data_IF_327677655848
#
_entry.id   IF_327677655848
#
_cell.length_a   1.000
_cell.length_b   1.000
_cell.length_c   1.000
_cell.angle_alpha   90.00
_cell.angle_beta   90.00
_cell.angle_gamma   90.00
#
_symmetry.space_group_name_H-M   'P 1'
#
loop_
_entity.id
_entity.type
_entity.pdbx_description
1 polymer ?
#
# COMPACT_ATOMS: atom_id res chain seq x y z
N UNK A 1 0.81 27.19 14.91
CA UNK A 1 0.22 26.45 14.93
C UNK A 1 1.13 25.48 14.36
N UNK A 2 1.87 24.22 15.41
CA UNK A 2 2.65 23.23 14.73
C UNK A 2 2.01 22.50 13.21
N UNK A 3 2.72 21.95 12.80
CA UNK A 3 2.78 20.69 11.47
C UNK A 3 1.82 20.15 12.07
N UNK A 4 2.05 19.36 13.11
CA UNK A 4 1.25 18.58 13.85
C UNK A 4 -0.26 18.81 13.89
N UNK A 5 -0.18 19.70 14.75
CA UNK A 5 -1.59 20.25 15.15
C UNK A 5 -2.70 20.52 13.94
N UNK A 6 -1.78 20.98 12.61
CA UNK A 6 -2.34 21.76 11.83
C UNK A 6 -3.06 19.95 11.13
N UNK A 7 -2.35 18.95 10.89
CA UNK A 7 -2.48 17.63 10.41
C UNK A 7 -3.27 16.98 11.05
N UNK A 8 -3.62 17.02 12.58
CA UNK A 8 -4.64 16.50 13.34
C UNK A 8 -5.77 16.88 13.45
N UNK A 9 -6.10 18.15 13.28
CA UNK A 9 -7.23 19.20 12.86
C UNK A 9 -8.07 18.26 11.19
N UNK A 10 -7.02 18.82 10.14
CA UNK A 10 -7.41 18.22 8.95
C UNK A 10 -8.05 16.71 9.12
N UNK A 11 -6.92 16.00 9.62
CA UNK A 11 -7.56 14.32 9.95
C UNK A 11 -8.74 13.97 10.53
N UNK A 12 -9.17 15.06 11.82
CA UNK A 12 -10.05 14.70 12.84
C UNK A 12 -11.36 15.39 12.64
N UNK A 13 -11.52 16.68 11.54
CA UNK A 13 -12.37 17.36 11.46
C UNK A 13 -13.53 16.78 10.34
N UNK A 14 -15.01 16.81 10.71
CA UNK A 14 -15.66 15.86 10.08
C UNK A 14 -15.90 16.39 8.86
N UNK A 15 -16.27 17.53 8.25
CA UNK A 15 -16.28 17.80 7.17
C UNK A 15 -15.54 17.26 6.08
N UNK A 16 -14.00 17.32 6.34
CA UNK A 16 -13.09 16.75 5.87
C UNK A 16 -12.97 15.23 5.49
N UNK A 17 -13.54 14.83 6.35
CA UNK A 17 -13.78 13.22 6.60
C UNK A 17 -14.95 12.80 5.44
N UNK A 18 -15.96 13.37 5.90
CA UNK A 18 -16.66 12.84 4.89
C UNK A 18 -16.77 13.74 3.30
N UNK A 19 -15.49 14.35 2.88
CA UNK A 19 -15.21 15.27 1.60
C UNK A 19 -14.53 13.76 0.75
N UNK A 20 -13.48 13.39 1.81
CA UNK A 20 -12.14 12.67 1.79
C UNK A 20 -12.99 11.05 1.47
N UNK A 21 -13.67 10.79 2.34
CA UNK A 21 -14.74 9.18 2.38
C UNK A 21 -15.49 9.10 0.86
N UNK A 22 -16.20 10.47 0.55
CA UNK A 22 -16.78 10.26 -0.39
C UNK A 22 -15.96 10.50 -1.88
N UNK A 23 -14.97 11.22 -2.10
CA UNK A 23 -13.66 11.02 -3.26
C UNK A 23 -13.05 9.55 -3.13
N UNK A 24 -12.54 8.93 -1.98
CA UNK A 24 -12.46 7.66 -2.37
C UNK A 24 -13.40 6.81 -2.52
N UNK A 25 -14.79 6.89 -1.98
CA UNK A 25 -15.83 5.86 -2.56
C UNK A 25 -15.83 6.33 -4.19
N UNK A 26 -15.68 7.12 -4.78
CA UNK A 26 -16.02 7.51 -6.15
C UNK A 26 -14.94 7.27 -6.86
N UNK A 27 -13.25 7.47 -6.22
CA UNK A 27 -11.84 6.36 -6.96
C UNK A 27 -12.48 4.99 -7.18
N UNK A 28 -12.68 4.46 -6.04
CA UNK A 28 -12.86 3.36 -5.89
C UNK A 28 -13.85 2.42 -7.37
N UNK A 29 -15.31 3.04 -6.98
CA UNK A 29 -16.24 2.84 -8.66
C UNK A 29 -15.48 3.11 -9.29
N UNK A 30 -14.17 4.40 -10.13
CA UNK A 30 -13.97 4.49 -11.29
C UNK A 30 -13.25 3.64 -11.47
N UNK A 31 -12.19 3.03 -10.50
CA UNK A 31 -11.27 1.83 -10.66
C UNK A 31 -11.70 0.75 -11.10
N UNK A 32 -12.75 0.33 -10.49
CA UNK A 32 -13.21 -0.88 -10.39
C UNK A 32 -14.18 -1.49 -11.44
N UNK A 33 -14.93 0.05 -11.85
CA UNK A 33 -15.11 0.25 -13.24
C UNK A 33 -14.32 -0.16 -14.43
N UNK A 34 -12.96 0.87 -14.33
CA UNK A 34 -12.26 0.94 -15.43
C UNK A 34 -11.67 -0.61 -15.71
N UNK A 35 -10.87 -1.30 -14.38
CA UNK A 35 -10.55 -3.04 -14.83
C UNK A 35 -11.83 -3.76 -15.19
N UNK A 36 -12.54 -3.75 -15.42
CA UNK A 36 -13.89 -4.36 -15.79
C UNK A 36 -13.81 -4.71 -16.73
N UNK A 37 -13.98 -3.04 -17.46
CA UNK A 37 -14.73 -2.39 -18.82
C UNK A 37 -13.42 -2.88 -19.27
N UNK A 38 -12.31 -2.33 -19.29
CA UNK A 38 -11.81 -1.81 -20.17
C UNK A 38 -9.53 -2.40 -20.21
N UNK A 39 -9.78 -3.21 -19.22
CA UNK A 39 -8.48 -3.70 -18.58
C UNK A 39 -8.03 -5.17 -18.92
N UNK A 40 -7.07 -5.78 -18.94
CA UNK A 40 -6.90 -6.90 -18.62
C UNK A 40 -6.09 -7.42 -18.40
N UNK A 41 -6.01 -7.33 -16.52
CA UNK A 41 -4.63 -7.35 -15.80
C UNK A 41 -4.76 -8.62 -15.39
N UNK A 42 -4.21 -9.23 -14.92
CA UNK A 42 -3.98 -10.28 -13.51
C UNK A 42 -5.21 -10.32 -12.49
N UNK A 43 -5.91 -10.76 -11.75
CA UNK A 43 -6.61 -11.24 -10.69
C UNK A 43 -5.94 -10.33 -9.61
N UNK A 44 -4.95 -10.33 -9.28
CA UNK A 44 -4.17 -9.94 -8.27
C UNK A 44 -3.65 -8.76 -8.75
N UNK A 45 -3.50 -7.90 -9.81
CA UNK A 45 -3.01 -6.78 -10.14
C UNK A 45 -4.42 -6.31 -9.84
N UNK A 46 -5.78 -6.24 -10.31
CA UNK A 46 -7.10 -5.87 -9.94
C UNK A 46 -6.70 -5.59 -8.64
N UNK A 47 -6.60 -6.40 -7.53
CA UNK A 47 -6.79 -6.61 -6.16
C UNK A 47 -6.02 -5.41 -5.84
N UNK A 48 -4.67 -5.37 -6.26
CA UNK A 48 -3.56 -4.25 -6.01
C UNK A 48 -3.80 -2.90 -6.17
N UNK A 49 -4.74 -2.75 -7.32
CA UNK A 49 -4.81 -1.44 -7.56
C UNK A 49 -6.21 -0.85 -6.61
N UNK A 50 -7.41 -1.87 -6.93
CA UNK A 50 -8.34 -1.64 -6.04
C UNK A 50 -8.04 -0.91 -4.41
N UNK A 51 -7.22 -2.13 -4.06
CA UNK A 51 -6.25 -1.38 -2.73
C UNK A 51 -5.47 -0.18 -2.44
N UNK A 52 -5.08 0.40 -3.71
CA UNK A 52 -3.91 1.08 -3.50
C UNK A 52 -5.27 2.55 -3.61
N UNK A 53 -6.06 2.64 -4.49
CA UNK A 53 -7.00 3.17 -4.27
C UNK A 53 -8.08 3.47 -2.69
N UNK A 54 -8.65 2.63 -2.53
CA UNK A 54 -9.00 2.58 -1.67
C UNK A 54 -8.21 3.50 -0.32
N UNK A 55 -6.76 2.99 -0.19
CA UNK A 55 -6.39 3.35 0.78
C UNK A 55 -5.50 5.21 0.54
N UNK A 56 -5.40 5.33 -0.91
CA UNK A 56 -5.15 6.73 -1.14
C UNK A 56 -6.21 7.46 -1.92
N UNK A 57 -7.80 7.00 -2.51
CA UNK A 57 -8.46 7.85 -2.73
C UNK A 57 -8.06 8.05 -4.23
N UNK A 58 -8.08 9.34 -4.26
CA UNK A 58 -8.06 10.77 -5.46
C UNK A 58 -6.75 10.27 -6.12
N UNK A 59 -5.22 9.90 -5.07
CA UNK A 59 -3.76 10.16 -5.57
C UNK A 59 -3.77 8.44 -6.26
N UNK A 60 -4.41 7.32 -5.48
CA UNK A 60 -4.20 6.10 -5.78
C UNK A 60 -4.78 6.14 -7.00
N UNK A 61 -6.32 6.69 -7.28
CA UNK A 61 -6.51 6.66 -8.77
C UNK A 61 -6.00 7.74 -9.75
N UNK A 62 -5.32 8.45 -9.44
CA UNK A 62 -4.22 9.16 -10.63
C UNK A 62 -2.81 8.40 -10.75
N UNK A 63 -2.34 7.58 -9.63
CA UNK A 63 -0.88 6.53 -9.46
C UNK A 63 -1.54 5.23 -10.43
N UNK A 64 -3.10 5.01 -10.60
CA UNK A 64 -3.08 4.16 -11.32
C UNK A 64 -3.59 4.20 -12.76
N UNK A 65 -4.29 5.71 -13.20
CA UNK A 65 -3.72 6.00 -14.46
C UNK A 65 -2.70 6.01 -14.91
N UNK A 66 -1.94 6.99 -14.41
CA UNK A 66 -0.06 6.73 -14.74
C UNK A 66 0.59 5.29 -15.11
N UNK A 67 0.49 3.89 -14.37
CA UNK A 67 1.46 3.41 -14.59
C UNK A 67 0.73 1.76 -14.61
N UNK A 68 -1.11 1.94 -14.19
CA UNK A 68 -1.92 0.25 -14.34
C UNK A 68 -2.37 0.37 -15.50
N UNK A 69 -3.00 1.37 -16.47
CA UNK A 69 -4.00 1.13 -17.78
C UNK A 69 -3.06 0.23 -18.83
N UNK A 70 -3.69 -0.51 -19.71
CA UNK A 70 -3.37 -1.33 -20.63
C UNK A 70 -2.65 -0.17 -21.95
N UNK A 71 -3.80 1.40 -21.67
CA UNK A 71 -3.27 2.87 -22.64
C UNK A 71 -2.26 3.58 -22.27
N UNK A 72 -1.15 3.29 -21.69
CA UNK A 72 0.12 3.66 -21.27
C UNK A 72 0.61 3.55 -22.42
N UNK A 73 1.73 4.74 -22.93
CA UNK A 73 2.16 4.79 -23.97
C UNK A 73 3.35 4.24 -24.50
N UNK A 74 4.08 4.54 -23.41
CA UNK A 74 5.40 3.52 -22.96
C UNK A 74 5.33 2.51 -21.61
N UNK A 75 6.02 1.51 -21.24
CA UNK A 75 6.23 1.04 -20.05
C UNK A 75 7.76 1.81 -19.48
N UNK A 76 8.05 2.71 -18.99
CA UNK A 76 9.29 3.25 -18.33
C UNK A 76 9.48 2.88 -17.25
N UNK A 77 10.72 2.85 -16.63
CA UNK A 77 11.52 2.27 -15.68
C UNK A 77 10.44 3.18 -14.03
N UNK A 78 9.97 4.36 -14.36
CA UNK A 78 9.48 4.82 -13.43
C UNK A 78 7.61 4.49 -13.28
N UNK A 79 7.24 4.10 -14.48
CA UNK A 79 5.49 3.05 -14.04
C UNK A 79 6.06 1.95 -13.32
N UNK A 80 6.98 1.03 -14.09
CA UNK A 80 7.38 0.01 -13.51
C UNK A 80 7.50 0.00 -12.06
N UNK A 81 8.63 0.82 -11.24
CA UNK A 81 8.70 1.32 -9.82
C UNK A 81 7.20 1.78 -9.37
N UNK A 82 6.31 2.47 -9.85
CA UNK A 82 5.03 2.44 -9.40
C UNK A 82 4.40 1.18 -8.62
N UNK A 83 4.06 0.69 -10.31
CA UNK A 83 3.69 -0.91 -9.77
C UNK A 83 4.21 -1.85 -8.86
N UNK A 84 5.16 -2.06 -8.86
CA UNK A 84 6.20 -2.53 -7.85
C UNK A 84 5.88 -2.03 -5.98
N UNK A 85 5.79 -0.37 -6.30
CA UNK A 85 5.40 -0.33 -4.87
C UNK A 85 3.93 -0.16 -4.62
N UNK A 86 2.78 -0.33 -6.02
CA UNK A 86 1.32 -0.34 -5.30
C UNK A 86 0.98 -2.23 -5.12
N UNK A 87 2.17 -2.85 -5.27
CA UNK A 87 2.10 -4.09 -5.36
C UNK A 87 2.32 -4.01 -3.02
N UNK A 88 3.71 -3.81 -3.20
CA UNK A 88 3.96 -3.75 -1.63
C UNK A 88 2.96 -2.99 -0.94
N UNK A 89 2.65 -1.66 -1.87
CA UNK A 89 1.49 -0.91 -0.65
C UNK A 89 0.24 -1.73 -0.41
N UNK A 90 -0.37 -2.21 -1.22
CA UNK A 90 -1.68 -3.18 -1.58
C UNK A 90 -1.46 -4.23 -0.30
N UNK A 91 0.02 -4.95 -0.39
CA UNK A 91 0.13 -6.24 0.78
C UNK A 91 0.50 -5.67 2.39
N UNK A 92 1.28 -4.44 2.43
CA UNK A 92 1.52 -4.49 3.89
C UNK A 92 0.40 -3.23 4.55
N UNK A 93 -0.58 -2.20 3.65
CA UNK A 93 -1.05 -2.27 4.31
C UNK A 93 -3.02 -2.81 4.73
N UNK A 94 -3.01 -4.02 3.85
CA UNK A 94 -3.74 -5.09 4.19
C UNK A 94 -2.97 -5.81 5.67
N UNK A 95 -2.05 -5.72 5.54
CA UNK A 95 -1.38 -6.26 6.50
C UNK A 95 -1.02 -5.94 7.93
N UNK A 96 -0.92 -4.46 7.88
CA UNK A 96 -1.66 -3.06 8.64
C UNK A 96 -2.39 -2.91 9.74
N UNK A 97 -3.81 -3.34 8.64
CA UNK A 97 -5.17 -2.88 8.92
C UNK A 97 -5.52 -3.87 9.71
N UNK A 98 -5.25 -5.55 9.10
CA UNK A 98 -5.09 -6.75 9.67
C UNK A 98 -4.70 -6.39 11.34
N UNK A 99 -3.25 -6.01 11.22
CA UNK A 99 -2.72 -5.93 12.34
C UNK A 99 -3.13 -5.05 13.71
N UNK A 100 -3.69 -3.73 13.38
CA UNK A 100 -4.34 -3.15 14.25
C UNK A 100 -5.66 -3.59 14.68
N UNK A 101 -6.37 -3.97 13.85
CA UNK A 101 -7.85 -5.13 14.72
C UNK A 101 -7.11 -5.83 15.30
N UNK A 102 -6.46 -7.07 14.61
CA UNK A 102 -5.74 -7.39 15.57
C UNK A 102 -5.57 -7.08 17.22
N UNK A 103 -4.82 -6.70 17.25
CA UNK A 103 -3.48 -6.15 18.14
C UNK A 103 -4.14 -4.99 19.53
N UNK A 104 -4.96 -3.98 18.52
CA UNK A 104 -5.22 -2.89 19.43
C UNK A 104 -6.81 -2.95 19.74
N UNK A 105 -7.71 -3.59 18.46
CA UNK A 105 -8.70 -3.74 18.70
C UNK A 105 -8.95 -5.16 19.48
N UNK A 106 -8.93 -6.14 19.25
CA UNK A 106 -9.39 -7.22 20.11
C UNK A 106 -8.90 -7.36 20.99
N UNK A 107 -7.31 -7.32 20.92
CA UNK A 107 -5.89 -7.86 22.00
C UNK A 107 -6.32 -7.25 23.04
N UNK A 108 -6.16 -5.65 22.81
CA UNK A 108 -6.14 -4.13 23.46
C UNK A 108 -4.48 -4.07 24.05
N UNK A 109 -3.87 -4.37 22.78
CA UNK A 109 -2.27 -4.44 23.21
C UNK A 109 -1.93 -3.25 23.88
N UNK A 110 -0.30 -2.76 24.28
CA UNK A 110 -0.02 -1.41 24.41
C UNK A 110 0.59 -1.28 23.05
N UNK A 111 0.75 0.56 22.23
CA UNK A 111 1.56 0.67 21.25
C UNK A 111 2.60 -0.25 20.79
N UNK A 112 3.69 -0.46 21.92
CA UNK A 112 4.87 -0.76 21.37
C UNK A 112 4.62 -2.32 21.01
N UNK A 113 3.93 -3.37 21.67
CA UNK A 113 3.14 -4.37 21.14
C UNK A 113 2.62 -4.29 19.89
N UNK A 114 1.47 -3.37 19.54
CA UNK A 114 0.45 -3.46 18.51
C UNK A 114 1.22 -3.31 17.26
N UNK A 115 2.46 -2.32 17.64
CA UNK A 115 3.45 -1.96 16.23
C UNK A 115 4.12 -3.16 15.56
N UNK A 116 4.63 -4.07 16.81
CA UNK A 116 5.49 -5.22 16.20
C UNK A 116 4.73 -6.24 15.65
N UNK A 117 3.46 -5.92 16.44
CA UNK A 117 2.23 -7.31 15.60
C UNK A 117 1.99 -7.03 14.18
N UNK A 118 1.63 -5.46 14.30
CA UNK A 118 1.49 -4.70 12.66
C UNK A 118 2.40 -4.80 11.67
N UNK A 119 3.86 -4.14 12.19
CA UNK A 119 4.87 -4.69 11.21
C UNK A 119 5.19 -6.05 10.79
N UNK A 120 4.81 -7.18 11.52
CA UNK A 120 4.93 -8.60 11.57
C UNK A 120 4.27 -8.66 10.10
N UNK A 121 2.55 -8.56 10.39
CA UNK A 121 1.42 -8.77 9.20
C UNK A 121 1.31 -8.04 8.31
N UNK A 122 2.40 -6.43 8.37
CA UNK A 122 2.39 -5.98 6.98
C UNK A 122 3.74 -6.90 6.09
N UNK A 123 4.75 -7.01 7.17
CA UNK A 123 5.75 -7.77 6.24
C UNK A 123 5.45 -9.22 6.03
N UNK A 124 4.46 -10.11 6.37
CA UNK A 124 3.83 -11.05 5.76
C UNK A 124 3.24 -11.31 4.60
N UNK A 125 1.92 -10.63 4.42
CA UNK A 125 1.36 -9.88 3.97
C UNK A 125 1.54 -9.36 2.61
N UNK A 126 3.14 -8.13 2.48
CA UNK A 126 3.72 -7.95 1.18
C UNK A 126 4.42 -9.25 0.54
N UNK A 127 5.16 -9.87 1.90
CA UNK A 127 5.86 -10.71 1.04
C UNK A 127 5.11 -12.21 0.84
N UNK A 128 3.85 -12.35 1.20
CA UNK A 128 2.86 -13.37 0.45
C UNK A 128 2.15 -13.32 -1.07
N UNK A 129 1.87 -11.86 -1.05
CA UNK A 129 1.87 -11.53 -2.55
C UNK A 129 2.74 -11.62 -3.83
N UNK A 130 3.91 -11.60 -2.99
CA UNK A 130 5.15 -11.78 -3.98
C UNK A 130 5.34 -13.81 -4.21
N UNK A 131 5.20 -14.03 -2.89
CA UNK A 131 5.19 -16.05 -3.34
C UNK A 131 4.41 -16.52 -3.56
N UNK A 132 3.01 -16.06 -3.33
CA UNK A 132 2.09 -16.90 -3.83
C UNK A 132 1.66 -16.67 -5.43
N UNK A 133 2.12 -15.83 -6.44
CA UNK A 133 2.62 -16.18 -7.56
C UNK A 133 3.64 -16.73 -7.80
N UNK A 134 4.43 -16.65 -7.87
CA UNK A 134 5.74 -17.33 -7.98
C UNK A 134 5.49 -19.19 -8.05
N UNK A 135 5.02 -19.50 -7.02
CA UNK A 135 4.62 -20.65 -6.66
C UNK A 135 3.47 -21.18 -7.25
N UNK A 136 2.28 -20.62 -7.78
CA UNK A 136 1.59 -20.76 -8.41
C UNK A 136 2.36 -20.88 -10.17
N UNK A 137 3.31 -19.86 -10.48
CA UNK A 137 4.20 -20.58 -11.78
C UNK A 137 5.02 -21.91 -11.69
N UNK A 138 5.11 -22.42 -10.78
CA UNK A 138 5.83 -23.45 -10.56
C UNK A 138 6.95 -23.70 -10.08
N UNK A 139 7.24 -22.23 -9.27
CA UNK A 139 8.57 -22.11 -8.74
C UNK A 139 8.95 -22.89 -7.19
N UNK A 140 9.70 -23.08 -6.72
CA UNK A 140 9.65 -23.47 -5.36
C UNK A 140 9.71 -23.15 -4.18
N UNK A 141 8.83 -23.48 -3.33
CA UNK A 141 8.73 -22.60 -2.26
C UNK A 141 9.50 -22.13 -1.68
N UNK A 142 10.76 -22.94 -1.36
CA UNK A 142 11.87 -22.24 -0.90
C UNK A 142 12.94 -21.17 -1.67
N UNK A 143 12.71 -21.22 -2.89
CA UNK A 143 13.50 -20.40 -4.02
C UNK A 143 12.37 -19.20 -3.93
N UNK A 144 10.60 -19.34 -4.32
CA UNK A 144 10.13 -18.32 -4.10
C UNK A 144 10.26 -17.67 -2.46
N UNK A 145 10.32 -17.82 -1.50
CA UNK A 145 10.71 -17.20 -0.41
C UNK A 145 12.33 -16.15 -0.28
N UNK A 146 13.02 -17.28 -0.97
CA UNK A 146 14.44 -16.95 -0.95
C UNK A 146 14.30 -15.25 -1.92
N UNK A 147 13.88 -15.86 -3.36
CA UNK A 147 13.51 -14.52 -4.46
C UNK A 147 12.51 -12.94 -3.95
N UNK A 148 11.51 -14.00 -3.21
CA UNK A 148 10.36 -12.46 -2.44
C UNK A 148 11.52 -12.07 -1.15
N UNK A 149 12.38 -12.58 -0.78
CA UNK A 149 13.16 -11.91 0.52
C UNK A 149 13.83 -10.70 -0.05
N UNK A 150 14.65 -10.94 -1.01
CA UNK A 150 15.86 -10.29 -1.72
C UNK A 150 14.86 -9.26 -2.04
N UNK A 151 13.86 -9.17 -3.16
CA UNK A 151 13.52 -8.46 -4.00
C UNK A 151 12.81 -7.41 -3.01
N UNK A 152 11.83 -7.89 -2.22
CA UNK A 152 10.79 -6.96 -1.16
C UNK A 152 11.32 -6.33 0.42
N UNK A 153 12.08 -7.35 0.57
CA UNK A 153 12.72 -7.07 2.20
C UNK A 153 13.07 -5.15 2.06
N UNK A 154 13.61 -4.80 0.96
CA UNK A 154 14.41 -3.60 1.35
C UNK A 154 12.82 -2.40 0.92
N UNK A 155 12.27 -2.66 0.24
CA UNK A 155 11.06 -1.60 -0.31
C UNK A 155 10.00 -1.71 1.08
N UNK A 156 9.82 -2.83 1.62
CA UNK A 156 8.80 -2.82 2.94
C UNK A 156 9.53 -2.36 4.06
N UNK A 157 10.61 -2.51 4.16
CA UNK A 157 11.27 -2.64 5.35
C UNK A 157 11.23 -0.69 5.28
N UNK A 158 11.53 0.26 4.23
CA UNK A 158 11.67 1.62 4.25
C UNK A 158 10.10 2.08 4.19
N UNK A 159 8.79 1.45 3.72
CA UNK A 159 8.05 1.56 3.66
C UNK A 159 7.53 1.54 5.21
N UNK A 160 7.28 0.40 5.85
CA UNK A 160 6.81 0.71 7.35
C UNK A 160 7.32 1.63 8.14
N UNK A 161 8.86 1.14 8.21
CA UNK A 161 9.61 1.83 9.06
C UNK A 161 8.94 3.60 9.07
N UNK A 162 8.44 4.04 7.83
CA UNK A 162 8.43 5.78 7.16
C UNK A 162 7.06 5.79 8.24
N UNK A 163 5.81 4.63 7.50
CA UNK A 163 4.99 4.43 7.87
C UNK A 163 4.76 4.53 9.71
N UNK A 164 5.06 3.86 9.80
CA UNK A 164 4.80 3.34 11.10
C UNK A 164 5.50 4.81 12.20
N UNK A 165 6.58 5.43 11.54
CA UNK A 165 7.15 6.39 12.21
C UNK A 165 6.21 7.70 12.23
N UNK A 166 5.29 7.77 11.27
CA UNK A 166 4.22 9.02 10.86
C UNK A 166 3.13 8.83 11.74
N UNK A 167 2.75 7.67 11.75
CA UNK A 167 1.43 6.89 12.36
C UNK A 167 1.70 7.23 13.98
N UNK A 168 2.77 6.82 14.44
CA UNK A 168 3.26 6.88 15.56
C UNK A 168 3.26 8.24 16.42
N UNK A 169 3.60 9.27 15.27
CA UNK A 169 4.07 10.74 15.67
C UNK A 169 2.53 11.32 15.84
N UNK A 170 1.88 10.83 14.09
CA UNK A 170 0.74 11.65 14.41
C UNK A 170 -0.79 10.69 14.89
N UNK A 171 -0.45 9.99 15.37
CA UNK A 171 -1.60 9.10 16.24
C UNK A 171 -1.46 7.89 17.33
N UNK A 172 -0.13 7.89 17.35
CA UNK A 172 0.33 7.14 18.60
C UNK A 172 -0.90 6.67 19.86
N UNK A 173 -0.94 8.38 20.36
CA UNK A 173 -2.00 7.82 21.75
C UNK A 173 -3.54 8.34 21.18
N UNK A 174 -3.95 8.01 20.31
CA UNK A 174 -5.61 8.08 19.34
C UNK A 174 -5.99 6.58 19.48
N UNK A 175 -6.88 6.40 20.49
CA UNK A 175 -8.04 5.27 20.92
C UNK A 175 -8.70 4.64 19.32
N UNK A 176 -8.69 3.09 18.75
CA UNK A 176 -9.10 2.86 17.80
C UNK A 176 -10.18 3.28 17.30
N UNK A 177 -11.46 3.83 18.35
CA UNK A 177 -12.77 4.12 17.67
C UNK A 177 -12.63 5.87 17.59
N UNK A 178 -10.91 6.24 17.41
CA UNK A 178 -11.19 7.56 16.96
C UNK A 178 -11.06 7.90 15.40
N UNK A 179 -11.55 8.56 14.74
CA UNK A 179 -11.13 9.19 13.50
C UNK A 179 -9.95 9.19 13.13
N UNK A 180 -8.76 10.12 14.26
CA UNK A 180 -7.49 10.41 14.09
C UNK A 180 -6.72 9.32 13.66
N UNK A 181 -7.20 7.97 14.43
CA UNK A 181 -6.19 6.76 14.18
C UNK A 181 -6.48 5.86 12.85
N UNK A 182 -7.70 5.96 12.39
CA UNK A 182 -8.57 5.68 10.85
C UNK A 182 -7.40 6.43 10.26
N UNK A 183 -7.71 7.76 9.96
CA UNK A 183 -7.14 8.95 9.18
C UNK A 183 -5.50 8.95 9.25
N UNK A 184 -5.02 8.93 10.15
CA UNK A 184 -3.52 9.11 10.30
C UNK A 184 -3.08 7.79 10.01
N UNK A 185 -3.42 6.43 10.27
CA UNK A 185 -3.10 5.00 9.74
C UNK A 185 -2.86 4.96 8.12
N UNK A 186 -4.09 5.40 7.28
CA UNK A 186 -3.97 5.53 5.85
C UNK A 186 -3.14 6.82 5.61
N UNK A 187 -3.41 8.35 5.77
CA UNK A 187 -2.27 9.20 6.03
C UNK A 187 -1.07 8.29 5.61
N UNK A 188 -0.54 8.16 7.45
CA UNK A 188 0.86 7.63 7.24
C UNK A 188 1.24 6.36 5.95
N UNK A 189 0.47 5.67 5.71
CA UNK A 189 0.61 4.59 5.04
C UNK A 189 1.04 5.40 3.38
N UNK A 190 0.36 5.99 2.68
CA UNK A 190 0.26 6.93 1.93
C UNK A 190 1.59 7.14 1.84
N UNK A 191 2.14 8.34 3.23
CA UNK A 191 3.71 8.62 3.25
C UNK A 191 4.67 7.67 3.31
N UNK A 192 4.29 6.39 3.28
CA UNK A 192 5.56 5.38 3.43
C UNK A 192 5.56 4.88 1.82
N UNK A 193 4.38 4.67 1.02
CA UNK A 193 4.15 4.81 -0.41
C UNK A 193 5.44 5.51 -1.33
N UNK A 194 5.27 7.00 -0.95
CA UNK A 194 6.01 7.63 -1.40
C UNK A 194 7.69 7.38 -0.77
N UNK A 195 7.49 7.19 -0.02
CA UNK A 195 9.16 6.45 0.49
C UNK A 195 9.75 5.95 0.04
N UNK A 196 8.89 4.57 -0.29
CA UNK A 196 8.93 2.75 -0.98
C UNK A 196 9.06 3.41 -2.55
N UNK A 197 8.78 4.33 -3.08
CA UNK A 197 8.88 4.37 -4.26
C UNK A 197 10.47 4.59 -5.03
N UNK A 198 10.83 5.19 -4.34
CA UNK A 198 12.56 5.32 -5.14
C UNK A 198 13.77 4.21 -4.88
N UNK A 199 13.06 3.34 -3.94
CA UNK A 199 13.44 1.98 -3.43
C UNK A 199 13.29 1.57 -4.35
N UNK A 200 11.64 1.21 -4.40
CA UNK A 200 11.72 -0.03 -5.80
C UNK A 200 11.87 0.46 -7.54
N UNK A 201 11.78 1.80 -7.64
CA UNK A 201 12.63 2.23 -8.68
C UNK A 201 13.71 1.71 -9.11
N UNK A 202 14.92 2.04 -7.71
CA UNK A 202 16.43 1.19 -7.84
C UNK A 202 15.98 -0.62 -8.17
N UNK A 203 15.17 -0.62 -7.56
CA UNK A 203 15.47 -2.68 -7.40
C UNK A 203 15.15 -2.86 -9.00
N UNK A 204 14.32 -2.28 -9.49
CA UNK A 204 13.89 -2.67 -11.07
C UNK A 204 14.90 -2.06 -12.15
N UNK A 205 15.68 -1.16 -11.36
CA UNK A 205 16.53 -0.66 -12.42
C UNK A 205 17.99 -1.92 -12.25
N UNK A 206 18.16 -2.07 -10.86
CA UNK A 206 18.97 -3.23 -11.33
C UNK A 206 18.70 -4.77 -11.18
N UNK A 207 17.30 -5.00 -11.73
CA UNK A 207 17.01 -5.92 -12.45
C UNK A 207 16.42 -6.99 -11.10
N UNK A 208 16.57 -6.27 -9.54
CA UNK A 208 15.85 -7.16 -8.47
C UNK A 208 14.78 -7.58 -8.82
N UNK A 209 13.97 -6.54 -9.47
CA UNK A 209 12.49 -6.02 -9.29
C UNK A 209 11.94 -5.84 -10.94
N UNK A 210 10.93 -7.23 -11.66
CA UNK A 210 10.74 -7.19 -12.73
C UNK A 210 10.20 -5.77 -12.76
N UNK A 211 9.01 -5.21 -11.78
CA UNK A 211 8.17 -4.01 -12.01
C UNK A 211 6.99 -4.43 -12.39
N UNK A 212 6.31 -5.96 -12.07
CA UNK A 212 5.39 -6.08 -12.31
C UNK A 212 4.85 -6.29 -13.59
N UNK A 213 3.08 -6.77 -13.54
CA UNK A 213 3.05 -6.79 -15.12
C UNK A 213 2.94 -6.02 -15.75
N UNK A 214 3.34 -5.71 -17.25
CA UNK A 214 3.17 -4.44 -17.89
C UNK A 214 1.72 -4.71 -18.61
N UNK A 215 0.88 -3.86 -18.18
CA UNK A 215 -0.48 -3.88 -18.59
C UNK A 215 -0.43 -3.68 -20.18
N UNK A 216 0.22 -2.76 -20.83
CA UNK A 216 0.87 -2.74 -22.26
C UNK A 216 0.68 -3.92 -23.43
N UNK A 217 1.63 -5.37 -22.38
CA UNK A 217 1.37 -6.81 -22.92
C UNK A 217 0.55 -7.77 -22.72
N UNK A 218 -0.45 -6.77 -21.89
CA UNK A 218 -1.38 -7.98 -21.64
C UNK A 218 -2.66 -7.86 -22.50
#
# INVERSE_FOLDING_TARGET
MGIETALEHVLTTPAYLYVWASLVVGSVVVVVYDLRANQDLASLMNVVWVLTVLYSGPLGLAVYWFAGRRQIARDSLWRRGIRSTAHCYSGCGAGEVTGVVLAAGILALATIKTVAVTFTLAYTFGMALTIGPLVQEGVGFGEAVRDAFYSETPSITVMEVVAISVDVWLAGEAAITEPLFWSGLLFSLSIGFVAAYPVNVALVSRGVKEGMQNPAAA
#
